data_IF_435495082618
#
_entry.id   IF_435495082618
#
_cell.length_a   1.000
_cell.length_b   1.000
_cell.length_c   1.000
_cell.angle_alpha   90.00
_cell.angle_beta   90.00
_cell.angle_gamma   90.00
#
_symmetry.space_group_name_H-M   'P 1'
#
loop_
_entity.id
_entity.type
_entity.pdbx_description
1 polymer ?
#
# COMPACT_ATOMS: atom_id res chain seq x y z
N UNK A 1 -3.33 9.25 5.08
CA UNK A 1 -2.78 8.55 5.91
C UNK A 1 -1.61 8.72 6.86
N UNK A 2 -0.91 8.45 7.70
CA UNK A 2 0.18 8.55 8.50
C UNK A 2 1.03 9.46 8.16
N UNK A 3 1.32 9.30 6.44
CA UNK A 3 2.46 10.23 6.43
C UNK A 3 1.73 12.01 6.18
N UNK A 4 0.54 11.83 6.88
CA UNK A 4 -0.08 13.37 6.70
C UNK A 4 -0.77 13.91 5.98
N UNK A 5 -0.92 13.35 4.45
CA UNK A 5 -1.53 13.67 3.26
C UNK A 5 -2.98 12.94 3.57
N UNK A 6 -4.02 13.81 3.28
CA UNK A 6 -5.20 13.40 3.37
C UNK A 6 -5.71 12.92 1.57
N UNK A 7 -5.73 11.31 2.05
CA UNK A 7 -6.58 10.60 0.80
C UNK A 7 -7.75 9.92 0.99
N UNK A 8 -8.29 10.27 1.71
CA UNK A 8 -10.23 9.86 2.31
C UNK A 8 -10.72 9.82 0.45
N UNK A 9 -11.92 9.13 0.59
CA UNK A 9 -12.32 8.78 -1.21
C UNK A 9 -11.42 8.71 -2.28
N UNK A 10 -10.11 8.52 -1.92
CA UNK A 10 -8.93 8.37 -3.36
C UNK A 10 -9.03 6.70 -3.43
N UNK A 11 -9.30 5.66 -3.21
CA UNK A 11 -8.87 4.49 -2.78
C UNK A 11 -9.34 3.92 -4.08
N UNK A 12 -10.19 3.97 -4.88
CA UNK A 12 -10.34 3.57 -6.39
C UNK A 12 -9.38 4.63 -7.45
N UNK A 13 -8.85 5.47 -7.11
CA UNK A 13 -8.19 6.38 -8.39
C UNK A 13 -7.06 6.74 -8.34
N UNK A 14 -6.16 6.31 -6.99
CA UNK A 14 -4.23 6.63 -6.83
C UNK A 14 -4.03 5.44 -6.16
N UNK A 15 -2.88 5.43 -6.83
CA UNK A 15 -1.97 4.21 -6.21
C UNK A 15 -1.36 4.30 -5.48
N UNK A 16 -1.89 3.86 -3.99
CA UNK A 16 -1.08 4.04 -2.81
C UNK A 16 -1.24 2.81 -1.55
N UNK A 17 -0.24 2.83 -0.84
CA UNK A 17 0.10 1.72 -0.24
C UNK A 17 0.26 2.09 1.72
N UNK A 18 -0.15 1.53 2.52
CA UNK A 18 -0.04 1.26 3.70
C UNK A 18 1.25 0.42 4.12
N UNK A 19 2.58 0.52 4.58
CA UNK A 19 3.39 -0.19 4.74
C UNK A 19 2.97 -0.76 6.76
N UNK A 20 3.47 -1.95 7.14
CA UNK A 20 3.37 -2.17 8.45
C UNK A 20 3.73 -1.44 8.85
N UNK A 21 3.49 -1.30 10.35
CA UNK A 21 3.93 -0.67 11.33
C UNK A 21 5.29 -0.74 11.52
N UNK A 22 5.43 -2.01 11.63
CA UNK A 22 6.58 -3.12 12.42
C UNK A 22 7.88 -2.51 11.38
N UNK A 23 7.66 -1.97 10.29
CA UNK A 23 8.48 -1.35 9.20
C UNK A 23 8.76 0.48 9.90
N UNK A 24 7.63 0.98 9.70
CA UNK A 24 7.56 2.44 9.52
C UNK A 24 7.91 2.77 10.85
N UNK A 25 7.59 2.15 12.20
CA UNK A 25 8.31 2.34 13.72
C UNK A 25 7.35 3.50 13.69
N UNK A 26 7.53 4.25 15.19
CA UNK A 26 7.30 4.87 15.78
C UNK A 26 6.47 6.33 14.95
N UNK A 27 7.50 6.98 14.19
CA UNK A 27 7.48 7.66 12.83
C UNK A 27 6.42 8.02 12.55
N UNK A 28 5.19 8.70 12.34
CA UNK A 28 4.15 9.41 11.22
C UNK A 28 4.49 10.15 10.30
N UNK A 29 4.22 11.20 10.08
CA UNK A 29 4.04 12.56 9.01
C UNK A 29 5.41 12.52 8.47
N UNK A 30 6.35 12.66 9.42
CA UNK A 30 7.83 12.77 8.88
C UNK A 30 8.76 11.34 8.89
N UNK A 31 8.00 10.08 8.71
CA UNK A 31 8.70 8.87 8.34
C UNK A 31 9.32 8.86 6.74
N UNK A 32 10.83 8.54 7.18
CA UNK A 32 11.91 8.57 5.58
C UNK A 32 11.24 7.41 4.73
N UNK A 33 9.97 6.69 5.14
CA UNK A 33 9.07 6.07 3.85
C UNK A 33 7.78 6.42 3.00
N UNK A 34 7.69 7.95 3.88
CA UNK A 34 6.65 8.69 3.57
C UNK A 34 7.26 9.18 1.81
N UNK A 35 5.93 8.49 1.27
CA UNK A 35 5.95 9.64 -0.45
C UNK A 35 7.46 8.78 -1.53
N UNK A 36 7.79 7.49 -0.76
CA UNK A 36 8.52 6.50 -1.76
C UNK A 36 7.61 5.54 -2.84
N UNK A 37 7.88 5.29 -3.51
CA UNK A 37 7.47 4.47 -4.43
C UNK A 37 7.58 2.74 -4.31
N UNK A 38 6.98 1.67 -4.35
CA UNK A 38 6.89 0.51 -4.04
C UNK A 38 7.02 -0.03 -5.43
N UNK A 39 7.43 -1.28 -6.01
CA UNK A 39 6.64 -1.86 -7.06
C UNK A 39 6.05 -3.49 -7.10
N UNK A 40 5.20 -3.61 -7.10
CA UNK A 40 4.38 -4.78 -6.67
C UNK A 40 4.22 -5.92 -7.46
N UNK A 41 4.37 -6.94 -8.13
CA UNK A 41 4.40 -8.28 -8.92
C UNK A 41 3.71 -9.21 -8.33
N UNK A 42 2.80 -9.42 -9.32
CA UNK A 42 1.50 -10.66 -8.84
C UNK A 42 0.65 -10.77 -10.17
N UNK A 43 0.52 -12.00 -10.63
CA UNK A 43 -0.62 -12.52 -11.56
C UNK A 43 0.36 -12.05 -12.84
N UNK A 44 1.32 -11.69 -13.21
CA UNK A 44 2.47 -11.41 -14.47
C UNK A 44 1.99 -9.96 -15.01
N UNK A 45 1.81 -9.37 -13.94
CA UNK A 45 1.56 -7.92 -13.98
C UNK A 45 1.94 -7.24 -12.72
N UNK A 46 2.49 -6.09 -13.08
CA UNK A 46 3.35 -4.77 -12.06
C UNK A 46 2.31 -3.75 -12.00
N UNK A 47 2.65 -3.13 -10.87
CA UNK A 47 1.96 -1.98 -10.38
C UNK A 47 2.91 -0.94 -9.32
N UNK A 48 2.85 -0.04 -9.77
CA UNK A 48 3.95 0.95 -8.74
C UNK A 48 2.69 1.80 -7.63
N UNK A 49 2.91 1.87 -6.88
CA UNK A 49 2.25 2.48 -5.56
C UNK A 49 3.09 3.55 -4.18
N UNK A 50 2.59 4.54 -4.58
CA UNK A 50 2.90 5.41 -2.99
C UNK A 50 3.30 5.01 -1.75
N UNK A 51 3.80 5.06 -0.78
CA UNK A 51 3.54 4.89 0.88
C UNK A 51 2.99 6.37 1.30
N UNK A 52 1.58 6.27 1.78
CA UNK A 52 1.03 7.55 2.12
C UNK A 52 0.62 6.83 3.23
N UNK A 53 0.65 5.31 3.83
CA UNK A 53 0.17 5.26 5.29
C UNK A 53 0.89 3.69 6.11
N UNK A 54 0.69 3.73 7.51
CA UNK A 54 1.32 2.81 8.03
C UNK A 54 -0.13 1.73 8.92
N UNK A 55 -0.09 0.75 8.04
CA UNK A 55 -0.91 -0.71 8.23
C UNK A 55 -0.48 -1.10 10.32
N UNK A 56 -1.72 -0.79 10.83
CA UNK A 56 -1.38 -1.20 12.47
C UNK A 56 -1.95 -2.59 12.36
N UNK A 57 -2.52 -3.23 11.56
CA UNK A 57 -2.54 -4.93 11.42
C UNK A 57 -2.12 -5.85 10.90
N UNK A 58 -0.86 -5.57 9.95
CA UNK A 58 -0.18 -5.93 8.92
C UNK A 58 1.06 -6.42 9.76
N UNK A 59 1.34 -7.71 9.69
CA UNK A 59 2.92 -7.88 9.80
C UNK A 59 3.50 -7.91 8.84
N UNK A 60 5.27 -8.01 9.06
CA UNK A 60 6.27 -6.99 8.87
C UNK A 60 6.37 -6.54 7.21
N UNK A 61 5.83 -7.77 6.46
CA UNK A 61 5.95 -7.73 4.82
C UNK A 61 4.69 -7.77 4.53
N UNK A 62 3.91 -7.54 5.34
CA UNK A 62 2.44 -7.55 4.80
C UNK A 62 1.86 -5.71 3.80
N UNK A 63 1.97 -6.05 3.31
CA UNK A 63 1.12 -4.54 2.60
C UNK A 63 -0.18 -4.46 2.32
N UNK A 64 -0.76 -3.41 1.92
CA UNK A 64 -1.92 -2.78 2.70
C UNK A 64 -2.22 -1.82 1.12
N UNK A 65 -2.71 -2.24 0.39
CA UNK A 65 -2.68 -1.40 -0.71
C UNK A 65 -4.32 -0.42 -1.29
N UNK A 66 -4.53 0.42 -2.04
CA UNK A 66 -5.54 1.72 -2.68
C UNK A 66 -6.10 -0.23 -3.19
N UNK A 67 -7.63 0.29 -3.35
CA UNK A 67 -8.30 -0.85 -4.25
C UNK A 67 -7.89 -0.85 -5.75
N UNK A 68 -7.41 0.45 -6.34
CA UNK A 68 -6.95 0.75 -7.45
C UNK A 68 -6.04 -0.39 -7.94
N UNK A 69 -4.87 -0.45 -6.98
CA UNK A 69 -3.43 -0.92 -7.00
C UNK A 69 -4.05 -2.61 -7.50
N UNK A 70 -4.64 -2.79 -6.19
CA UNK A 70 -5.41 -3.90 -6.06
C UNK A 70 -6.14 -4.99 -7.37
N UNK A 71 -7.15 -4.14 -7.99
CA UNK A 71 -7.68 -4.11 -9.28
C UNK A 71 -7.35 -4.58 -10.22
N UNK A 72 -5.56 -3.51 -10.41
CA UNK A 72 -4.59 -3.21 -11.47
C UNK A 72 -4.21 -4.51 -11.83
N UNK A 73 -3.50 -5.67 -10.19
CA UNK A 73 -2.85 -6.52 -10.01
C UNK A 73 -4.16 -7.78 -10.71
N UNK A 74 -5.17 -7.54 -10.14
CA UNK A 74 -6.45 -9.11 -10.11
C UNK A 74 -7.40 -9.27 -10.67
N UNK A 75 -7.80 -7.42 -10.97
CA UNK A 75 -8.83 -7.19 -11.83
C UNK A 75 -10.20 -6.79 -10.99
N UNK A 76 -10.53 -7.83 -9.97
CA UNK A 76 -11.27 -8.03 -8.76
C UNK A 76 -10.60 -7.61 -7.52
N UNK A 77 -11.60 -7.70 -6.85
CA UNK A 77 -11.00 -7.33 -4.80
C UNK A 77 -11.79 -8.81 -4.06
N UNK A 78 -12.48 -9.78 -5.37
CA UNK A 78 -12.68 -11.01 -4.57
C UNK A 78 -12.49 -11.44 -3.57
N UNK A 79 -10.58 -11.86 -4.21
CA UNK A 79 -10.28 -12.56 -3.49
C UNK A 79 -9.52 -12.28 -2.18
N UNK A 80 -9.78 -10.81 -2.00
CA UNK A 80 -9.35 -10.17 -0.79
C UNK A 80 -7.66 -9.95 -0.37
N UNK A 81 -7.14 -11.34 0.00
CA UNK A 81 -5.50 -11.07 -0.05
C UNK A 81 -5.44 -11.83 -0.25
N UNK A 82 -4.19 -11.96 -0.86
CA UNK A 82 -2.98 -12.73 -1.96
C UNK A 82 -1.87 -12.46 -1.32
N UNK A 83 -0.94 -13.73 -2.08
CA UNK A 83 0.71 -13.00 -2.30
C UNK A 83 1.43 -12.46 -3.12
N UNK A 84 2.67 -11.79 -2.90
CA UNK A 84 2.99 -10.82 -3.87
C UNK A 84 4.37 -10.19 -3.74
N UNK A 85 5.14 -10.33 -4.67
CA UNK A 85 6.32 -9.61 -4.17
C UNK A 85 6.30 -8.16 -4.80
N UNK A 86 7.25 -7.46 -3.66
CA UNK A 86 7.16 -6.40 -3.74
C UNK A 86 8.28 -5.27 -3.15
#
# INVERSE_FOLDING_TARGET
GACGEDDSGKDDSINIVALSHLLMGELSNNNPMCGKTITIKANGKTAQATVADKCMGCALNDIDVSRKVYEEIWGSLDSGRTEVEW
#
